data_IF_321220697832
#
_entry.id   IF_321220697832
#
_cell.length_a   1.000
_cell.length_b   1.000
_cell.length_c   1.000
_cell.angle_alpha   90.00
_cell.angle_beta   90.00
_cell.angle_gamma   90.00
#
_symmetry.space_group_name_H-M   'P 1'
#
loop_
_entity.id
_entity.type
_entity.pdbx_description
1 polymer ?
#
# COMPACT_ATOMS: atom_id res chain seq x y z
N UNK A 1 -10.18 -4.36 5.54
CA UNK A 1 -9.77 -3.33 6.02
C UNK A 1 -10.31 -2.44 5.28
N UNK A 2 -10.36 -2.18 3.65
CA UNK A 2 -10.32 -1.19 2.86
C UNK A 2 -11.95 -0.81 2.57
N UNK A 3 -12.72 -2.00 2.62
CA UNK A 3 -14.22 -2.19 2.79
C UNK A 3 -14.75 -1.29 3.97
N UNK A 4 -14.30 -1.53 5.07
CA UNK A 4 -14.73 -0.45 6.28
C UNK A 4 -14.40 0.95 6.47
N UNK A 5 -13.19 1.46 6.02
CA UNK A 5 -13.08 2.72 5.42
C UNK A 5 -14.18 3.41 4.34
N UNK A 6 -14.48 2.78 3.66
CA UNK A 6 -15.51 3.05 1.97
C UNK A 6 -16.85 2.71 2.77
N UNK A 7 -17.17 2.22 3.63
CA UNK A 7 -18.33 1.89 4.56
C UNK A 7 -18.41 3.30 5.09
N UNK A 8 -17.76 3.26 6.33
CA UNK A 8 -17.54 4.66 7.25
C UNK A 8 -17.87 5.46 6.46
N UNK A 9 -17.46 6.07 5.75
CA UNK A 9 -17.13 7.33 5.23
C UNK A 9 -18.72 7.53 4.32
N UNK A 10 -19.21 6.50 3.57
CA UNK A 10 -20.83 6.43 3.10
C UNK A 10 -21.81 6.57 4.08
N UNK A 11 -21.26 6.77 5.50
CA UNK A 11 -22.75 6.35 6.28
C UNK A 11 -22.72 8.11 6.94
N UNK A 12 -21.46 8.54 7.26
CA UNK A 12 -21.11 9.95 7.25
C UNK A 12 -19.95 10.85 7.54
N UNK A 13 -19.75 11.65 6.41
CA UNK A 13 -18.37 11.98 5.80
C UNK A 13 -17.65 13.03 7.48
N UNK A 14 -18.69 13.44 8.03
CA UNK A 14 -18.09 13.95 9.97
C UNK A 14 -17.46 12.91 11.02
N UNK A 15 -18.03 11.86 10.42
CA UNK A 15 -17.90 10.61 11.70
C UNK A 15 -16.50 10.17 12.04
N UNK A 16 -16.27 10.40 13.30
CA UNK A 16 -15.67 10.33 14.80
C UNK A 16 -14.74 8.81 14.46
N UNK A 17 -15.57 7.70 13.90
CA UNK A 17 -15.34 6.50 13.60
C UNK A 17 -14.18 6.35 12.87
N UNK A 18 -14.78 7.22 11.27
CA UNK A 18 -14.07 7.21 9.98
C UNK A 18 -12.58 7.58 10.25
N UNK A 19 -12.13 8.91 11.40
CA UNK A 19 -11.06 9.37 11.79
C UNK A 19 -10.56 8.08 13.05
N UNK A 20 -11.01 7.71 13.34
CA UNK A 20 -10.36 6.44 14.58
C UNK A 20 -9.71 5.32 13.23
N UNK A 21 -10.64 4.63 12.58
CA UNK A 21 -10.01 4.13 11.26
C UNK A 21 -9.00 4.26 10.53
N UNK A 22 -9.26 5.75 10.30
CA UNK A 22 -7.99 6.10 9.15
C UNK A 22 -6.70 6.42 10.03
N UNK A 23 -6.35 7.00 11.44
CA UNK A 23 -5.57 6.84 12.53
C UNK A 23 -5.25 5.58 12.61
N UNK A 24 -5.93 4.74 12.65
CA UNK A 24 -5.46 3.03 12.91
C UNK A 24 -4.90 2.72 11.85
N UNK A 25 -5.19 2.64 10.57
CA UNK A 25 -4.73 2.44 9.30
C UNK A 25 -3.38 3.43 8.91
N UNK A 26 -3.24 4.36 9.43
CA UNK A 26 -1.68 5.10 9.32
C UNK A 26 -0.83 4.66 10.09
N UNK A 27 -1.35 3.55 10.99
CA UNK A 27 -0.21 2.88 12.21
C UNK A 27 -0.18 1.66 11.72
N UNK A 28 -0.93 1.08 10.93
CA UNK A 28 -1.03 -0.54 10.48
C UNK A 28 -1.68 -0.86 9.04
N UNK A 29 -0.76 -0.07 8.37
CA UNK A 29 -1.30 0.08 6.87
C UNK A 29 -1.30 -0.77 5.71
N UNK A 30 -0.90 -1.70 6.42
CA UNK A 30 -0.66 -2.83 5.56
C UNK A 30 -2.32 -3.50 5.40
N UNK A 31 -3.26 -2.94 6.53
CA UNK A 31 -4.58 -3.26 6.04
C UNK A 31 -5.80 -2.27 4.83
N UNK A 32 -4.97 -1.41 4.78
CA UNK A 32 -5.46 -0.09 3.92
C UNK A 32 -4.91 -0.41 2.26
N UNK A 33 -3.92 -1.09 2.61
CA UNK A 33 -3.60 -1.07 1.11
C UNK A 33 -4.65 -1.66 -0.52
N UNK A 34 -5.18 -0.39 -1.24
CA UNK A 34 -5.90 -0.52 -1.84
C UNK A 34 -7.48 1.00 -1.70
N UNK A 35 -6.92 1.05 -0.68
CA UNK A 35 -7.09 2.53 -0.13
C UNK A 35 -6.88 3.75 -0.40
N UNK A 36 -7.16 4.79 -0.76
CA UNK A 36 -6.55 5.90 -1.18
C UNK A 36 -6.00 6.77 0.59
N UNK A 37 -4.88 6.37 0.60
CA UNK A 37 -4.76 6.93 2.02
C UNK A 37 -3.48 7.87 1.87
N UNK A 38 -3.09 8.83 2.77
CA UNK A 38 -2.00 9.64 2.90
C UNK A 38 -0.60 8.50 3.03
N UNK A 39 0.20 8.59 1.99
CA UNK A 39 1.33 7.48 2.38
C UNK A 39 2.77 8.22 2.87
N UNK A 40 2.83 9.66 3.26
CA UNK A 40 3.41 10.25 3.62
C UNK A 40 4.17 10.05 4.89
N UNK A 41 3.44 9.94 5.91
CA UNK A 41 3.45 9.24 7.36
C UNK A 41 3.33 8.11 7.66
N UNK A 42 4.02 6.74 6.71
CA UNK A 42 3.62 5.74 6.95
C UNK A 42 5.13 5.30 7.17
N UNK A 43 5.14 4.85 8.29
CA UNK A 43 6.64 4.01 8.82
C UNK A 43 6.88 2.49 8.12
N UNK A 44 7.83 2.15 7.49
CA UNK A 44 8.20 1.15 7.15
C UNK A 44 8.86 0.01 8.15
N UNK A 45 9.55 0.37 8.89
CA UNK A 45 10.59 0.18 9.34
C UNK A 45 10.30 -1.62 10.02
N UNK A 46 9.02 -1.17 10.37
CA UNK A 46 8.63 -2.97 10.84
C UNK A 46 8.26 -3.92 10.18
N UNK A 47 7.60 -3.33 8.98
CA UNK A 47 7.54 -4.44 7.91
C UNK A 47 8.53 -4.83 6.94
N UNK A 48 10.01 -3.75 6.49
CA UNK A 48 10.53 -3.65 6.08
C UNK A 48 12.42 -5.10 7.06
N UNK A 49 11.94 -4.91 8.42
CA UNK A 49 12.50 -5.36 9.42
C UNK A 49 12.45 -7.04 9.49
N UNK A 50 11.55 -7.48 8.54
CA UNK A 50 10.81 -9.04 8.68
C UNK A 50 10.45 -9.53 7.40
N UNK A 51 11.10 -10.32 6.46
CA UNK A 51 11.39 -10.60 5.38
C UNK A 51 10.03 -11.24 4.83
N UNK A 52 9.29 -11.78 5.49
CA UNK A 52 7.84 -12.33 5.46
C UNK A 52 6.61 -10.90 5.49
N UNK A 53 7.01 -9.75 6.13
CA UNK A 53 6.33 -9.31 6.37
C UNK A 53 6.23 -8.01 5.32
N UNK A 54 7.65 -8.15 5.05
CA UNK A 54 7.85 -7.98 3.62
C UNK A 54 7.68 -8.02 2.42
N UNK A 55 7.79 -8.85 2.22
CA UNK A 55 6.99 -10.13 0.62
C UNK A 55 5.54 -10.16 0.94
N UNK A 56 4.75 -10.29 2.06
CA UNK A 56 3.12 -10.18 2.15
C UNK A 56 2.87 -8.49 1.59
N UNK A 57 3.64 -7.56 2.01
CA UNK A 57 3.21 -6.56 1.66
C UNK A 57 3.66 -6.00 0.17
N UNK A 58 4.31 -6.44 -0.45
CA UNK A 58 4.66 -6.30 -1.86
C UNK A 58 3.66 -7.20 -2.32
N UNK A 59 3.50 -8.53 -2.34
CA UNK A 59 3.02 -8.75 -2.73
C UNK A 59 1.42 -8.54 -3.15
N UNK A 60 0.65 -7.82 -1.98
CA UNK A 60 -0.43 -7.48 -1.87
C UNK A 60 -0.89 -5.74 -2.23
N UNK A 61 0.21 -4.79 -2.91
CA UNK A 61 0.48 -3.87 -3.64
C UNK A 61 0.41 -4.40 -4.74
N UNK A 62 1.00 -5.32 -5.18
CA UNK A 62 1.37 -5.97 -6.73
C UNK A 62 -0.76 -6.25 -6.81
N UNK A 63 -0.58 -7.21 -5.90
CA UNK A 63 -1.94 -7.60 -6.37
C UNK A 63 -3.47 -6.56 -6.10
N UNK A 64 -3.46 -5.45 -5.75
CA UNK A 64 -4.49 -4.57 -5.46
C UNK A 64 -4.32 -3.29 -6.22
N UNK A 65 -2.86 -3.21 -6.86
CA UNK A 65 -2.45 -2.22 -8.18
C UNK A 65 -2.43 -1.31 -7.59
N UNK A 66 -1.91 -1.02 -6.38
CA UNK A 66 -1.61 0.57 -5.47
C UNK A 66 -0.57 1.03 -6.05
N UNK A 67 -0.81 1.97 -6.68
CA UNK A 67 -0.10 3.19 -7.41
C UNK A 67 1.20 3.38 -6.56
N UNK A 68 0.20 4.58 -5.49
CA UNK A 68 0.30 5.30 -4.74
C UNK A 68 1.23 4.87 -3.48
N UNK A 69 1.42 3.19 -3.21
CA UNK A 69 2.12 2.62 -2.18
C UNK A 69 3.68 1.91 -3.54
N UNK A 70 3.08 1.58 -4.23
CA UNK A 70 4.22 1.58 -5.44
C UNK A 70 5.06 2.06 -5.76
N UNK A 71 4.85 3.59 -5.80
CA UNK A 71 5.87 4.45 -6.19
C UNK A 71 7.05 4.77 -4.89
N UNK A 72 6.34 4.62 -3.75
CA UNK A 72 7.36 4.76 -2.94
C UNK A 72 8.59 4.50 -2.62
N UNK A 73 10.15 4.95 -2.59
CA UNK A 73 11.20 4.75 -2.46
C UNK A 73 11.93 3.51 -2.19
N UNK A 74 11.09 3.23 -0.71
CA UNK A 74 11.54 2.69 0.24
C UNK A 74 10.46 0.81 -0.27
N UNK A 75 9.34 0.60 -1.12
CA UNK A 75 8.75 -0.29 -1.32
C UNK A 75 8.99 -0.36 -3.12
N UNK A 76 9.30 0.32 -3.82
CA UNK A 76 9.41 0.05 -5.40
C UNK A 76 10.79 -0.74 -5.66
N UNK A 77 12.12 -0.91 -5.36
CA UNK A 77 12.92 -2.00 -5.04
C UNK A 77 12.30 -3.70 -4.78
N UNK A 78 11.36 -3.87 -4.10
CA UNK A 78 11.12 -5.07 -3.71
C UNK A 78 9.61 -4.87 -4.68
N UNK A 79 9.10 -4.03 -5.21
CA UNK A 79 8.08 -4.27 -6.05
C UNK A 79 8.90 -4.96 -7.78
N UNK A 80 9.73 -4.37 -8.13
CA UNK A 80 10.54 -4.49 -9.10
C UNK A 80 11.60 -5.64 -9.21
N UNK A 81 11.83 -6.10 -7.79
CA UNK A 81 12.53 -7.37 -7.80
C UNK A 81 11.14 -9.08 -8.03
N UNK A 82 10.09 -8.46 -7.26
CA UNK A 82 8.95 -9.87 -7.42
C UNK A 82 7.83 -9.60 -8.87
N UNK A 83 8.26 -8.55 -9.75
CA UNK A 83 7.61 -8.55 -10.79
C UNK A 83 8.75 -8.99 -11.47
N UNK A 84 10.07 -8.84 -11.48
CA UNK A 84 11.13 -8.99 -12.59
C UNK A 84 10.65 -8.79 -14.07
N UNK A 85 11.30 -9.11 -15.20
CA UNK A 85 10.97 -9.56 -16.24
C UNK A 85 9.53 -9.71 -17.14
N UNK A 86 8.34 -9.67 -16.09
CA UNK A 86 7.02 -10.06 -16.35
C UNK A 86 5.76 -9.18 -15.70
N UNK A 87 7.25 -7.51 -15.22
CA UNK A 87 6.06 -6.41 -14.69
C UNK A 87 5.50 -6.29 -16.18
N UNK A 88 5.57 -6.08 -16.74
CA UNK A 88 4.21 -5.82 -18.24
C UNK A 88 3.36 -6.38 -18.23
N UNK A 89 3.76 -7.85 -17.98
CA UNK A 89 2.11 -9.11 -17.84
C UNK A 89 1.13 -9.11 -16.58
N UNK A 90 2.50 -8.70 -15.56
CA UNK A 90 1.60 -8.95 -14.34
C UNK A 90 1.18 -7.17 -13.73
N UNK A 91 1.85 -6.33 -14.47
CA UNK A 91 1.01 -5.00 -14.09
C UNK A 91 1.70 -3.69 -15.37
N UNK A 92 0.97 -3.93 -16.57
CA UNK A 92 1.41 -3.45 -17.85
C UNK A 92 1.30 -1.69 -17.21
N UNK A 93 1.05 -1.06 -16.43
CA UNK A 93 0.42 0.53 -15.74
C UNK A 93 1.36 0.78 -15.19
N UNK A 94 2.51 0.41 -14.44
CA UNK A 94 3.66 0.56 -13.25
C UNK A 94 4.69 0.72 -14.10
N UNK A 95 4.76 1.93 -14.29
CA UNK A 95 6.28 2.74 -14.21
C UNK A 95 6.96 2.93 -13.85
N UNK A 96 7.92 1.83 -12.74
CA UNK A 96 8.68 2.08 -11.65
C UNK A 96 9.96 3.01 -12.78
N UNK A 97 10.57 3.74 -11.79
CA UNK A 97 11.44 4.43 -12.65
C UNK A 97 12.97 3.42 -12.57
N UNK A 98 13.49 3.03 -13.25
CA UNK A 98 14.61 2.73 -13.80
C UNK A 98 15.77 3.09 -12.78
N UNK A 99 16.55 2.20 -12.10
CA UNK A 99 17.60 2.40 -11.08
C UNK A 99 18.56 2.78 -12.02
N UNK A 100 19.44 4.08 -11.87
CA UNK A 100 20.27 4.80 -12.30
C UNK A 100 21.61 4.19 -11.94
#
# INVERSE_FOLDING_TARGET
>A
MPLLLLQTQKIDADDVLASIVKDQLETWHYSGIGAELDCSKMAFEAILGNECLHQLYIDRVIKMKDHNRAMLPELAPGIAAALGIYAAVFWKELKLQDPI
#
